data_IF_329727208728
#
_entry.id   IF_329727208728
#
_cell.length_a   1.000
_cell.length_b   1.000
_cell.length_c   1.000
_cell.angle_alpha   90.00
_cell.angle_beta   90.00
_cell.angle_gamma   90.00
#
_symmetry.space_group_name_H-M   'P 1'
#
loop_
_entity.id
_entity.type
_entity.pdbx_description
1 polymer ?
#
# COMPACT_ATOMS: atom_id res chain seq x y z
N UNK A 1 15.97 5.47 11.96
CA UNK A 1 14.97 6.27 10.97
C UNK A 1 14.67 5.25 9.59
N UNK A 2 13.76 4.27 9.38
CA UNK A 2 13.60 3.61 7.95
C UNK A 2 14.26 4.91 6.98
N UNK A 3 14.68 4.96 6.21
CA UNK A 3 14.55 5.07 4.70
C UNK A 3 13.71 4.85 3.61
N UNK A 4 12.76 5.34 3.57
CA UNK A 4 11.73 4.88 2.28
C UNK A 4 12.64 5.04 0.54
N UNK A 5 12.96 4.43 -0.02
CA UNK A 5 13.17 4.99 -1.30
C UNK A 5 12.10 4.35 -2.20
N UNK A 6 12.01 5.27 -2.90
CA UNK A 6 11.28 5.21 -4.14
C UNK A 6 11.87 5.71 -5.56
N UNK A 7 11.62 4.61 -6.67
CA UNK A 7 12.41 4.87 -8.05
C UNK A 7 11.27 5.67 -8.62
N UNK A 8 11.87 6.07 -9.49
CA UNK A 8 11.13 7.18 -10.44
C UNK A 8 9.96 7.07 -11.33
N UNK A 9 9.91 5.48 -11.64
CA UNK A 9 8.80 4.56 -12.18
C UNK A 9 7.71 4.49 -11.19
N UNK A 10 8.00 4.18 -9.83
CA UNK A 10 7.06 4.27 -8.73
C UNK A 10 6.54 5.61 -8.47
N UNK A 11 7.47 6.73 -8.88
CA UNK A 11 6.79 7.99 -8.35
C UNK A 11 6.31 8.54 -9.41
N UNK A 12 6.02 8.19 -10.72
CA UNK A 12 5.65 8.33 -11.67
C UNK A 12 4.32 7.96 -12.12
N UNK A 13 4.01 6.55 -11.21
CA UNK A 13 2.52 5.47 -11.22
C UNK A 13 2.15 6.19 -10.03
N UNK A 14 2.71 6.41 -9.31
CA UNK A 14 1.92 6.99 -7.81
C UNK A 14 1.21 8.96 -8.39
N UNK A 15 1.53 9.42 -9.50
CA UNK A 15 1.18 10.54 -9.83
C UNK A 15 -0.07 10.51 -10.56
N UNK A 16 -1.37 10.92 -10.10
CA UNK A 16 -2.49 11.31 -10.25
C UNK A 16 -3.02 10.13 -9.59
N UNK A 17 -2.60 9.36 -8.64
CA UNK A 17 -3.40 8.37 -7.66
C UNK A 17 -4.16 9.28 -6.49
N UNK A 18 -4.91 8.80 -6.21
CA UNK A 18 -5.47 9.65 -4.53
C UNK A 18 -5.03 9.76 -3.56
N UNK A 19 -5.00 10.60 -2.90
CA UNK A 19 -4.06 10.87 -1.70
C UNK A 19 -3.87 9.58 -0.87
N UNK A 20 -5.10 9.13 -0.78
CA UNK A 20 -4.95 7.54 0.45
C UNK A 20 -4.63 6.84 -0.78
N UNK A 21 -3.97 6.71 -1.70
CA UNK A 21 -3.43 5.20 -2.69
C UNK A 21 -2.20 5.47 -2.17
N UNK A 22 -1.37 6.40 -2.41
CA UNK A 22 -0.45 7.23 -1.67
C UNK A 22 0.30 6.76 -0.54
N UNK A 23 -0.98 7.44 0.40
CA UNK A 23 -0.77 6.78 1.97
C UNK A 23 -0.46 5.05 1.89
N UNK A 24 -1.54 4.75 1.38
CA UNK A 24 -1.31 3.10 1.30
C UNK A 24 -0.33 2.39 1.03
N UNK A 25 0.58 3.05 -0.28
CA UNK A 25 1.58 2.06 -0.43
C UNK A 25 3.05 2.62 -0.33
N UNK A 26 3.17 3.97 0.46
CA UNK A 26 4.48 4.72 1.19
C UNK A 26 4.37 4.18 2.42
N UNK A 27 3.38 4.19 3.10
CA UNK A 27 3.28 4.38 4.63
C UNK A 27 2.68 2.66 4.83
N UNK A 28 2.28 2.09 4.40
CA UNK A 28 1.44 0.76 4.70
C UNK A 28 2.91 -0.09 3.88
N UNK A 29 3.14 0.07 2.75
CA UNK A 29 3.02 -1.33 2.37
C UNK A 29 4.95 -1.15 1.99
N UNK A 30 5.33 -0.05 1.18
CA UNK A 30 6.34 -0.04 1.20
C UNK A 30 7.61 -0.29 2.26
N UNK A 31 7.20 0.26 3.28
CA UNK A 31 8.09 -0.39 4.47
C UNK A 31 8.21 -1.45 4.61
N UNK A 32 7.41 -2.45 4.33
CA UNK A 32 7.00 -3.86 4.39
C UNK A 32 7.47 -4.26 3.29
N UNK A 33 7.81 -4.02 2.21
CA UNK A 33 8.12 -5.10 0.95
C UNK A 33 10.00 -5.55 1.13
N UNK A 34 9.94 -6.71 1.21
CA UNK A 34 11.42 -7.52 0.92
C UNK A 34 11.66 -7.19 -0.89
N UNK A 35 12.67 -6.08 -0.80
CA UNK A 35 13.36 -4.87 -2.33
C UNK A 35 14.37 -6.24 -2.52
N UNK A 36 14.35 -7.54 -2.21
CA UNK A 36 15.17 -8.55 -2.91
C UNK A 36 14.34 -9.34 -3.84
N UNK A 37 13.24 -9.70 -3.45
CA UNK A 37 11.98 -10.26 -4.31
C UNK A 37 10.74 -9.57 -4.54
N UNK A 38 11.26 -8.44 -4.17
CA UNK A 38 9.60 -7.65 -4.43
C UNK A 38 8.51 -8.07 -3.39
N UNK A 39 8.72 -8.36 -2.35
CA UNK A 39 7.45 -9.16 -2.19
C UNK A 39 6.80 -8.54 -0.62
N UNK A 40 5.93 -8.70 -0.52
CA UNK A 40 5.07 -7.91 0.56
C UNK A 40 4.21 -9.14 1.26
N UNK A 41 3.69 -9.40 2.76
CA UNK A 41 3.13 -9.84 3.00
C UNK A 41 3.74 -11.50 3.43
N UNK A 42 4.66 -12.02 3.07
CA UNK A 42 5.33 -13.04 3.01
C UNK A 42 5.51 -13.06 4.58
N UNK A 43 6.78 -12.19 5.17
CA UNK A 43 7.24 -11.46 6.43
C UNK A 43 7.51 -10.13 6.53
N UNK A 44 6.20 -9.70 6.89
CA UNK A 44 5.36 -9.97 7.67
C UNK A 44 3.92 -10.30 7.39
N UNK A 45 3.21 -10.77 7.52
CA UNK A 45 2.08 -11.64 7.29
C UNK A 45 0.78 -9.90 7.23
N UNK A 46 0.38 -9.33 5.89
CA UNK A 46 -0.57 -8.36 6.16
C UNK A 46 -2.20 -8.87 5.76
N UNK A 47 -2.28 -8.92 6.96
CA UNK A 47 -4.20 -8.25 6.93
C UNK A 47 -4.84 -7.12 6.09
N UNK A 48 -5.73 -7.22 5.88
CA UNK A 48 -6.57 -5.92 5.49
C UNK A 48 -7.25 -4.97 7.00
N UNK A 49 -6.93 -5.58 7.72
CA UNK A 49 -7.11 -5.20 8.89
C UNK A 49 -5.93 -4.23 9.54
N UNK A 50 -5.09 -4.97 9.78
CA UNK A 50 -3.38 -4.37 9.44
C UNK A 50 -3.77 -2.93 8.67
N UNK A 51 -3.69 -2.81 7.61
CA UNK A 51 -3.79 -1.73 6.73
C UNK A 51 -4.56 -0.97 6.93
N UNK A 52 -5.62 -1.11 7.30
CA UNK A 52 -6.73 -0.20 8.06
C UNK A 52 -6.29 0.31 8.97
N UNK A 53 -5.69 -0.29 9.61
CA UNK A 53 -5.14 0.59 11.13
C UNK A 53 -3.99 1.45 10.85
N UNK A 54 -2.91 0.53 9.89
CA UNK A 54 -1.51 1.62 9.49
C UNK A 54 -2.60 2.92 8.44
N UNK A 55 -3.51 3.22 7.75
CA UNK A 55 -3.75 4.34 7.76
C UNK A 55 -4.66 4.99 7.84
N UNK A 56 -4.91 4.95 9.27
CA UNK A 56 -5.76 5.58 10.02
C UNK A 56 -5.13 6.66 10.37
N UNK A 57 -6.14 7.76 10.12
CA UNK A 57 -5.69 9.44 10.21
C UNK A 57 -5.90 9.45 11.60
N UNK A 58 -5.40 10.14 12.69
CA UNK A 58 -5.74 10.89 13.98
C UNK A 58 -6.74 12.13 13.46
N UNK A 59 -8.16 12.22 14.64
CA UNK A 59 -8.60 13.40 14.11
C UNK A 59 -7.77 14.24 15.27
N UNK A 60 -7.51 15.27 14.28
CA UNK A 60 -7.41 17.16 14.68
C UNK A 60 -8.32 18.16 14.61
N UNK A 61 -8.49 19.09 15.31
CA UNK A 61 -9.19 19.97 15.18
C UNK A 61 -9.21 20.17 13.93
N UNK A 62 -10.64 20.68 13.68
CA UNK A 62 -10.58 20.75 12.49
C UNK A 62 -10.79 19.86 10.85
N UNK A 63 -10.13 18.35 11.37
CA UNK A 63 -10.41 17.27 10.56
C UNK A 63 -10.76 16.03 11.11
N UNK A 64 -11.55 15.38 10.70
CA UNK A 64 -12.46 14.14 11.22
C UNK A 64 -11.23 12.81 11.10
N UNK A 65 -11.50 12.22 12.16
CA UNK A 65 -10.94 10.87 12.06
C UNK A 65 -11.28 10.14 10.69
N UNK A 66 -10.36 9.52 10.00
CA UNK A 66 -10.92 9.27 8.68
C UNK A 66 -10.67 7.60 8.83
N UNK A 67 -11.23 6.47 8.90
CA UNK A 67 -10.76 5.07 8.65
C UNK A 67 -11.56 4.67 7.66
N UNK A 68 -11.01 4.40 6.75
CA UNK A 68 -11.57 3.40 5.12
C UNK A 68 -11.72 2.43 5.54
N UNK A 69 -12.74 1.83 4.85
CA UNK A 69 -13.58 0.48 5.26
C UNK A 69 -12.93 -0.08 4.36
N UNK A 70 -12.91 -2.04 4.86
CA UNK A 70 -12.33 -2.67 3.97
C UNK A 70 -12.36 -2.72 2.72
N UNK A 71 -13.31 -2.38 2.41
CA UNK A 71 -13.69 -2.34 0.78
C UNK A 71 -13.23 -1.27 0.37
N UNK A 72 -12.81 -0.35 1.14
CA UNK A 72 -12.34 1.07 0.53
C UNK A 72 -11.05 0.54 0.10
N UNK A 73 -10.57 0.28 1.10
CA UNK A 73 -8.54 -0.51 1.28
C UNK A 73 -8.59 -1.18 -0.04
N UNK A 74 -9.51 -2.03 -0.19
CA UNK A 74 -9.42 -2.95 -1.41
C UNK A 74 -9.24 -2.53 -2.96
N UNK A 75 -10.58 -1.47 -3.03
CA UNK A 75 -10.70 -0.51 -3.87
C UNK A 75 -9.10 0.05 -4.30
N UNK A 76 -8.65 0.70 -3.47
CA UNK A 76 -7.68 1.66 -3.34
C UNK A 76 -6.32 0.92 -4.08
N UNK A 77 -6.31 -0.60 -3.33
CA UNK A 77 -5.66 -1.83 -3.79
C UNK A 77 -5.78 -2.23 -5.27
N UNK A 78 -6.29 -2.23 -5.93
CA UNK A 78 -6.90 -2.53 -6.92
C UNK A 78 -6.25 -0.97 -8.18
N UNK A 79 -6.60 -0.26 -7.52
CA UNK A 79 -6.25 1.49 -8.25
C UNK A 79 -5.09 1.05 -8.32
N UNK A 80 -3.80 0.79 -7.20
CA UNK A 80 -2.74 0.43 -7.32
C UNK A 80 -2.15 -0.45 -8.31
N UNK A 81 -2.67 -1.62 -8.45
CA UNK A 81 -2.61 -2.90 -9.04
C UNK A 81 -3.17 -2.28 -10.46
N UNK A 82 -4.15 -1.66 -11.04
CA UNK A 82 -3.76 -0.99 -12.23
C UNK A 82 -2.94 0.03 -12.23
N UNK A 83 -2.41 0.61 -10.91
CA UNK A 83 -0.92 1.44 -11.86
C UNK A 83 0.09 0.54 -12.42
N UNK A 84 0.04 -0.93 -11.98
CA UNK A 84 1.32 -1.73 -12.13
C UNK A 84 1.83 -1.37 -10.78
N UNK A 85 1.44 -0.47 -9.55
CA UNK A 85 2.64 -0.55 -8.70
C UNK A 85 2.17 -2.24 -7.46
N UNK A 86 1.21 -2.62 -7.78
CA UNK A 86 0.90 -3.63 -6.85
C UNK A 86 0.04 -5.17 -7.97
N UNK A 87 0.35 -6.20 -7.39
CA UNK A 87 -0.21 -7.45 -7.67
C UNK A 87 -0.78 -8.09 -6.42
N UNK A 88 -2.21 -8.25 -6.82
CA UNK A 88 -2.86 -9.51 -5.95
C UNK A 88 -3.06 -10.59 -5.88
N UNK A 89 -2.66 -11.39 -5.53
CA UNK A 89 -2.39 -12.95 -5.99
C UNK A 89 -3.12 -13.84 -4.82
N UNK A 90 -4.49 -14.18 -4.80
CA UNK A 90 -5.16 -14.77 -3.97
C UNK A 90 -5.33 -16.22 -4.37
N UNK A 91 -4.15 -16.46 -3.39
CA UNK A 91 -3.75 -18.16 -3.06
C UNK A 91 -4.23 -18.23 -1.89
N UNK A 92 -5.68 -18.28 -1.16
CA UNK A 92 -6.21 -18.69 -0.44
C UNK A 92 -5.92 -18.17 0.73
N UNK A 93 -5.16 -17.78 1.43
CA UNK A 93 -3.88 -17.41 2.30
C UNK A 93 -2.70 -16.15 2.24
N UNK A 94 -2.43 -16.11 1.43
CA UNK A 94 -1.40 -15.10 1.23
C UNK A 94 -1.94 -14.32 -0.23
N UNK A 95 -1.56 -13.09 -0.14
CA UNK A 95 -1.06 -11.80 -1.37
C UNK A 95 -0.62 -10.57 -0.82
N UNK A 96 0.33 -9.98 -1.08
CA UNK A 96 0.41 -9.02 -2.21
C UNK A 96 1.82 -9.09 -3.01
N UNK A 97 1.95 -9.10 -4.38
CA UNK A 97 3.79 -8.67 -4.72
C UNK A 97 3.65 -7.34 -5.74
N UNK A 98 4.80 -6.91 -6.03
CA UNK A 98 5.41 -5.67 -6.64
C UNK A 98 5.79 -6.28 -8.10
N UNK A 99 5.26 -4.88 -8.71
CA UNK A 99 6.19 -5.01 -10.13
C UNK A 99 6.61 -3.71 -10.24
N UNK A 100 7.49 -3.14 -9.95
CA UNK A 100 7.87 -1.83 -10.58
C UNK A 100 9.91 -2.61 -10.95
N UNK A 101 9.90 -3.62 -12.21
CA UNK A 101 11.85 -3.70 -12.42
C UNK A 101 12.47 -2.69 -12.25
N UNK A 102 13.72 -2.51 -12.39
CA UNK A 102 15.09 -1.90 -12.61
C UNK A 102 15.15 -1.38 -13.32
#
# INVERSE_FOLDING_TARGET
MASIKLCEAEMQALYGLGYEAIALYVMAIRPRMDFATGMVGVAPRISWQALREWIYVEPRKGVKAMVPSIEAIRRIARQLEKAGLLRCESTEKKSCFSSAPR
#
